data_IF_647557801714
#
_entry.id   IF_647557801714
#
_cell.length_a   1.000
_cell.length_b   1.000
_cell.length_c   1.000
_cell.angle_alpha   90.00
_cell.angle_beta   90.00
_cell.angle_gamma   90.00
#
_symmetry.space_group_name_H-M   'P 1'
#
loop_
_entity.id
_entity.type
_entity.pdbx_description
1 polymer ?
#
# COMPACT_ATOMS: atom_id res chain seq x y z
N UNK A 1 25.51 -7.22 7.83
CA UNK A 1 24.79 -8.04 7.06
C UNK A 1 23.57 -6.61 6.38
N UNK A 2 23.50 -6.31 5.58
CA UNK A 2 22.71 -5.32 4.03
C UNK A 2 21.18 -5.11 5.10
N UNK A 3 20.93 -4.11 5.15
CA UNK A 3 19.59 -3.94 6.03
C UNK A 3 19.10 -3.56 4.80
N UNK A 4 17.53 -4.21 5.07
CA UNK A 4 16.64 -4.88 4.40
C UNK A 4 16.29 -3.20 3.38
N UNK A 5 15.51 -2.98 2.20
CA UNK A 5 15.27 -1.86 1.37
C UNK A 5 14.03 -1.34 2.00
N UNK A 6 13.14 -2.44 2.49
CA UNK A 6 11.76 -1.68 3.30
C UNK A 6 12.33 -1.49 4.65
N UNK A 7 12.05 -0.22 5.54
CA UNK A 7 12.17 -0.15 6.43
C UNK A 7 10.87 0.38 6.77
N UNK A 8 10.15 -0.63 8.37
CA UNK A 8 9.59 -0.72 9.40
C UNK A 8 9.14 1.00 9.52
N UNK A 9 7.66 1.17 9.73
CA UNK A 9 7.39 2.41 10.14
C UNK A 9 6.62 2.13 11.56
N UNK A 10 6.93 2.40 12.14
CA UNK A 10 6.14 2.44 13.57
C UNK A 10 4.53 3.43 13.79
N UNK A 11 3.16 2.55 14.09
CA UNK A 11 2.28 2.98 14.13
C UNK A 11 2.32 4.79 14.54
N UNK A 12 2.72 5.44 15.96
CA UNK A 12 3.45 7.34 16.12
C UNK A 12 3.39 7.66 14.99
N UNK A 13 4.23 7.24 13.81
CA UNK A 13 4.88 7.75 12.57
C UNK A 13 3.42 8.03 11.83
N UNK A 14 2.50 7.18 11.65
CA UNK A 14 1.67 7.54 10.66
C UNK A 14 0.74 8.19 10.15
N UNK A 15 0.90 8.73 11.18
CA UNK A 15 0.09 10.44 10.46
C UNK A 15 1.23 11.21 9.33
N UNK A 16 2.64 11.02 9.71
CA UNK A 16 2.72 11.79 8.90
C UNK A 16 3.30 10.84 7.28
N UNK A 17 2.82 9.36 7.34
CA UNK A 17 2.69 8.96 6.12
C UNK A 17 1.29 9.55 5.45
N UNK A 18 -0.15 9.44 6.44
CA UNK A 18 -1.41 10.02 5.84
C UNK A 18 -1.73 11.70 5.33
N UNK A 19 -0.38 12.49 6.23
CA UNK A 19 -0.31 13.98 5.32
C UNK A 19 0.77 13.85 4.18
N UNK A 20 1.59 13.10 3.74
CA UNK A 20 2.49 12.65 2.14
C UNK A 20 1.36 12.44 1.33
N UNK A 21 0.41 11.77 1.81
CA UNK A 21 -0.47 11.22 0.77
C UNK A 21 -2.06 12.24 0.61
N UNK A 22 -1.80 12.79 1.54
CA UNK A 22 -3.25 14.08 1.21
C UNK A 22 -3.51 14.47 0.14
N UNK A 23 -2.20 15.15 -0.39
CA UNK A 23 -1.40 15.93 -1.62
C UNK A 23 -2.17 15.19 -2.48
N UNK A 24 -2.30 13.78 -2.71
CA UNK A 24 -2.42 13.00 -3.92
C UNK A 24 -3.70 11.85 -3.63
N UNK A 25 -5.24 13.08 -3.31
CA UNK A 25 -6.13 12.52 -3.26
C UNK A 25 -6.77 13.01 -4.70
N UNK A 26 -7.75 11.83 -5.32
CA UNK A 26 -8.28 10.85 -4.60
C UNK A 26 -7.28 9.59 -4.36
N UNK A 27 -6.39 9.67 -5.12
CA UNK A 27 -5.54 7.95 -5.29
C UNK A 27 -5.29 7.81 -4.28
N UNK A 28 -4.29 8.33 -3.39
CA UNK A 28 -4.48 7.96 -1.83
C UNK A 28 -5.17 7.80 -0.49
N UNK A 29 -6.73 7.87 -1.30
CA UNK A 29 -7.52 7.55 -0.31
C UNK A 29 -7.88 5.93 0.25
N UNK A 30 -6.92 4.92 -0.81
CA UNK A 30 -6.93 3.59 -0.48
C UNK A 30 -6.53 3.53 1.29
N UNK A 31 -4.68 3.68 0.80
CA UNK A 31 -3.99 3.76 1.79
C UNK A 31 -4.04 4.67 3.07
N UNK A 32 -4.92 5.48 2.81
CA UNK A 32 -5.47 6.89 4.02
C UNK A 32 -6.32 5.86 4.96
N UNK A 33 -7.38 4.94 4.24
CA UNK A 33 -8.15 4.71 4.76
C UNK A 33 -7.80 3.41 5.17
N UNK A 34 -6.79 2.24 4.76
CA UNK A 34 -6.03 0.89 5.49
C UNK A 34 -5.35 1.66 6.62
N UNK A 35 -4.66 2.65 6.47
CA UNK A 35 -3.74 2.97 8.09
C UNK A 35 -5.33 3.40 9.08
N UNK A 36 -5.71 4.34 8.59
CA UNK A 36 -7.06 4.54 10.30
C UNK A 36 -7.94 3.67 10.41
N UNK A 37 -7.90 2.19 9.43
CA UNK A 37 -8.93 1.33 10.23
C UNK A 37 -7.65 0.06 10.94
N UNK A 38 -6.59 0.25 10.29
CA UNK A 38 -5.37 -0.27 11.55
C UNK A 38 -5.48 0.27 12.74
N UNK A 39 -5.21 1.20 12.19
CA UNK A 39 -4.86 2.51 13.64
C UNK A 39 -6.56 2.37 14.81
N UNK A 40 -7.59 2.01 14.54
CA UNK A 40 -8.52 1.74 15.12
C UNK A 40 -8.71 0.35 15.58
N UNK A 41 -8.41 -0.58 14.93
CA UNK A 41 -8.14 -1.83 15.03
C UNK A 41 -6.79 -2.00 16.35
N UNK A 42 -5.99 -1.16 16.67
CA UNK A 42 -4.59 -1.45 17.38
C UNK A 42 -5.53 -0.50 18.49
N UNK A 43 -6.05 0.53 18.37
CA UNK A 43 -6.91 0.82 19.81
C UNK A 43 -7.73 -0.39 20.12
N UNK A 44 -8.02 -0.86 19.88
CA UNK A 44 -9.40 -1.99 20.48
C UNK A 44 -8.12 -3.48 21.13
N UNK A 45 -6.96 -3.18 20.99
CA UNK A 45 -5.46 -4.31 21.55
C UNK A 45 -5.59 -5.78 20.52
N UNK A 46 -6.37 -5.32 19.18
CA UNK A 46 -6.59 -6.47 18.58
C UNK A 46 -5.23 -6.06 17.71
N UNK A 47 -4.11 -7.08 17.04
CA UNK A 47 -2.97 -7.23 16.53
C UNK A 47 -3.42 -8.52 15.19
N UNK A 48 -3.12 -8.32 14.06
CA UNK A 48 -3.52 -8.56 12.77
C UNK A 48 -2.34 -8.99 12.50
N UNK A 49 -1.80 -8.50 13.05
CA UNK A 49 -0.01 -8.63 11.88
C UNK A 49 0.41 -7.62 10.87
N UNK A 50 -0.32 -6.66 11.06
CA UNK A 50 -0.55 -5.68 10.11
C UNK A 50 0.89 -4.84 10.11
N UNK A 51 1.47 -4.57 9.19
CA UNK A 51 2.83 -3.56 9.22
C UNK A 51 3.21 -2.51 8.12
N UNK A 52 3.67 -1.52 8.27
CA UNK A 52 3.95 -0.72 7.33
C UNK A 52 5.18 -0.04 7.28
N UNK A 53 6.00 -0.28 5.69
CA UNK A 53 7.35 -0.13 5.54
C UNK A 53 7.22 1.36 4.56
N UNK A 54 8.42 1.80 4.74
CA UNK A 54 8.78 2.69 3.97
C UNK A 54 9.99 2.84 2.63
N UNK A 55 9.94 2.33 1.72
CA UNK A 55 11.52 1.89 0.54
C UNK A 55 12.59 3.40 1.44
N UNK A 56 13.73 2.75 1.68
CA UNK A 56 14.33 3.17 2.62
C UNK A 56 14.21 4.27 3.60
N UNK A 57 13.36 4.03 4.45
CA UNK A 57 12.51 4.80 5.32
C UNK A 57 12.65 5.96 5.11
N UNK A 58 11.96 6.62 3.95
CA UNK A 58 11.55 7.54 3.29
C UNK A 58 10.07 8.02 3.02
N UNK A 59 9.14 8.17 3.72
CA UNK A 59 7.81 8.57 3.03
C UNK A 59 7.55 9.07 1.44
N UNK A 60 8.46 9.88 0.94
CA UNK A 60 8.59 10.38 -0.15
C UNK A 60 8.59 9.11 -1.54
N UNK A 61 9.23 7.81 -0.73
CA UNK A 61 9.82 6.75 -1.93
C UNK A 61 8.34 5.98 -1.96
N UNK A 62 7.61 6.24 -1.11
CA UNK A 62 6.03 5.20 -0.93
C UNK A 62 6.09 4.71 0.39
N UNK A 63 5.09 3.76 -0.14
CA UNK A 63 4.53 3.27 1.25
C UNK A 63 4.23 1.51 0.68
N UNK A 64 4.45 0.65 1.87
CA UNK A 64 4.52 -0.79 1.39
C UNK A 64 4.43 -1.62 2.56
N UNK A 65 2.66 -1.32 2.44
CA UNK A 65 1.79 -2.29 3.97
C UNK A 65 1.68 -4.03 3.59
N UNK A 66 2.09 -4.66 4.48
CA UNK A 66 2.01 -6.14 4.60
C UNK A 66 1.53 -6.39 5.64
N UNK A 67 -0.27 -7.69 5.12
CA UNK A 67 -0.86 -7.97 5.70
C UNK A 67 -0.56 -9.61 5.69
N UNK A 68 -0.61 -10.59 6.65
CA UNK A 68 -0.10 -11.70 6.73
C UNK A 68 -1.50 -12.30 7.20
N UNK A 69 -2.06 -12.82 6.17
CA UNK A 69 -3.53 -13.44 6.51
C UNK A 69 -2.57 -15.10 6.02
N UNK A 70 -3.88 -16.00 6.80
CA UNK A 70 -3.65 -17.48 6.71
C UNK A 70 -3.42 -18.27 6.13
N UNK A 71 -3.87 -17.56 4.67
CA UNK A 71 -4.00 -18.54 3.16
C UNK A 71 -3.12 -17.60 2.13
N UNK A 72 -2.38 -16.23 2.54
CA UNK A 72 -1.86 -15.39 1.36
C UNK A 72 -1.11 -14.05 2.18
N UNK A 73 -0.45 -13.11 1.40
CA UNK A 73 -0.54 -11.74 1.87
C UNK A 73 -1.45 -11.13 1.67
N UNK A 74 -1.52 -10.10 1.87
CA UNK A 74 -2.45 -8.37 1.39
C UNK A 74 -1.44 -7.74 1.25
N UNK A 75 -0.57 -6.75 0.04
CA UNK A 75 0.02 -6.40 0.27
C UNK A 75 -0.07 -4.89 -0.49
N UNK A 76 -0.19 -3.77 0.16
CA UNK A 76 -0.89 -2.42 -0.09
C UNK A 76 0.46 -1.90 -0.37
N UNK A 77 0.81 -1.51 -1.82
CA UNK A 77 1.37 -0.50 -2.33
C UNK A 77 1.12 0.93 -3.08
N UNK A 78 1.63 1.84 -2.46
CA UNK A 78 1.36 3.32 -3.33
C UNK A 78 2.94 4.13 -2.89
N UNK A 79 2.85 5.40 -3.68
CA UNK A 79 3.45 6.72 -3.82
C UNK A 79 2.57 7.47 -3.93
N UNK A 80 2.72 8.59 -3.34
CA UNK A 80 2.33 9.90 -3.38
C UNK A 80 3.48 10.67 -4.55
N UNK A 81 3.74 10.26 -5.11
CA UNK A 81 4.46 10.89 -6.64
C UNK A 81 4.61 9.34 -7.51
N UNK A 82 4.35 10.22 -8.97
CA UNK A 82 4.27 9.31 -10.13
C UNK A 82 5.76 8.82 -10.36
N UNK A 83 6.40 9.01 -9.94
CA UNK A 83 7.77 8.24 -10.17
C UNK A 83 8.21 7.19 -9.15
N UNK A 84 8.40 6.45 -9.26
CA UNK A 84 7.94 4.82 -8.59
C UNK A 84 9.33 4.38 -8.78
N UNK A 85 10.36 4.90 -9.24
CA UNK A 85 12.03 3.96 -9.23
C UNK A 85 12.65 3.71 -8.31
N UNK A 86 12.64 4.06 -7.24
CA UNK A 86 12.61 3.91 -5.64
C UNK A 86 12.12 2.79 -5.51
N UNK A 87 10.77 2.84 -5.28
CA UNK A 87 9.73 2.14 -4.51
C UNK A 87 9.68 1.05 -5.53
N UNK A 88 10.02 0.57 -6.87
CA UNK A 88 10.56 -0.30 -7.48
C UNK A 88 12.20 -1.33 -7.32
N UNK A 89 13.00 -0.41 -7.17
CA UNK A 89 14.03 -0.83 -6.46
C UNK A 89 13.96 -1.55 -5.27
N UNK A 90 13.07 -1.15 -4.12
CA UNK A 90 13.02 -1.49 -2.88
C UNK A 90 12.33 -2.65 -3.07
N UNK A 91 11.18 -3.20 -4.05
CA UNK A 91 10.38 -3.99 -3.65
C UNK A 91 11.18 -5.23 -4.52
N UNK A 92 12.19 -4.98 -5.62
CA UNK A 92 12.45 -5.96 -5.91
C UNK A 92 14.39 -6.43 -4.92
N UNK A 93 14.66 -5.59 -3.76
CA UNK A 93 15.76 -6.06 -2.88
C UNK A 93 14.91 -6.62 -1.77
N UNK A 94 13.48 -6.35 -1.50
CA UNK A 94 13.14 -6.42 0.25
C UNK A 94 13.34 -7.77 0.20
N UNK A 95 13.57 -8.41 1.57
CA UNK A 95 13.54 -9.96 2.14
C UNK A 95 12.12 -9.90 2.72
N UNK A 96 11.25 -8.84 3.25
CA UNK A 96 10.07 -9.01 3.83
C UNK A 96 8.88 -9.72 3.19
N UNK A 97 8.90 -9.38 2.00
CA UNK A 97 7.76 -9.97 1.00
C UNK A 97 8.62 -11.22 0.32
N UNK A 98 7.76 -12.38 0.64
CA UNK A 98 7.99 -13.78 0.26
C UNK A 98 7.32 -13.68 -1.16
N UNK A 99 7.84 -13.28 -1.99
CA UNK A 99 6.97 -13.47 -3.67
C UNK A 99 6.28 -14.68 -3.92
N UNK A 100 7.14 -16.04 -3.51
CA UNK A 100 6.72 -16.93 -3.98
C UNK A 100 5.12 -17.40 -3.28
N UNK A 101 4.70 -16.97 -1.81
CA UNK A 101 3.64 -16.91 -1.69
C UNK A 101 2.66 -16.34 -2.52
N UNK A 102 1.41 -16.96 -2.10
CA UNK A 102 -0.52 -16.07 -2.90
C UNK A 102 0.08 -14.95 -2.08
N UNK A 103 0.20 -13.93 -3.22
CA UNK A 103 0.01 -12.55 -2.80
C UNK A 103 -1.50 -11.94 -3.64
N UNK A 104 -2.00 -11.58 -3.08
CA UNK A 104 -3.05 -10.05 -3.55
C UNK A 104 -2.23 -8.95 -3.53
N UNK A 105 -2.57 -7.80 -4.23
CA UNK A 105 -1.91 -6.34 -4.42
C UNK A 105 -2.93 -5.77 -4.51
N UNK A 106 -3.78 -5.28 -3.93
CA UNK A 106 -5.74 -4.21 -3.82
C UNK A 106 -5.29 -2.92 -4.16
N UNK A 107 -6.17 -2.59 -4.82
CA UNK A 107 -6.41 -1.21 -5.01
C UNK A 107 -5.06 -0.35 -6.03
N UNK A 108 -3.91 -1.32 -6.28
CA UNK A 108 -2.93 -0.28 -6.75
C UNK A 108 -2.86 0.34 -7.83
N UNK A 109 -2.67 1.16 -8.09
CA UNK A 109 -2.60 2.49 -9.44
C UNK A 109 -1.52 1.52 -10.62
N UNK A 110 -2.20 2.06 -11.71
CA UNK A 110 -1.71 1.04 -12.98
C UNK A 110 0.01 1.52 -12.95
N UNK A 111 0.71 2.86 -12.74
CA UNK A 111 2.48 2.82 -12.45
C UNK A 111 2.70 1.96 -11.44
N UNK A 112 2.26 1.61 -10.34
CA UNK A 112 2.65 0.56 -9.25
C UNK A 112 2.53 -0.77 -9.88
N UNK A 113 1.56 -0.63 -10.27
CA UNK A 113 1.33 -2.32 -10.93
C UNK A 113 2.18 -2.34 -12.17
N UNK A 114 3.14 -1.43 -13.27
CA UNK A 114 3.61 -2.06 -13.76
C UNK A 114 5.11 -2.33 -12.86
N UNK A 115 5.41 -1.73 -12.00
CA UNK A 115 6.57 -1.99 -10.98
C UNK A 115 6.28 -3.55 -10.23
N UNK A 116 5.15 -3.46 -10.22
CA UNK A 116 4.94 -5.60 -9.63
C UNK A 116 5.26 -6.13 -10.31
N UNK A 117 4.49 -5.89 -11.88
CA UNK A 117 4.72 -7.03 -12.98
C UNK A 117 6.13 -7.13 -13.30
N UNK A 118 6.91 -5.74 -13.34
CA UNK A 118 8.10 -6.35 -13.48
C UNK A 118 9.31 -7.09 -12.42
N UNK A 119 8.83 -6.94 -11.64
CA UNK A 119 9.22 -7.54 -10.38
C UNK A 119 9.27 -9.22 -10.12
N UNK A 120 7.58 -9.77 -10.39
CA UNK A 120 7.44 -10.98 -10.54
C UNK A 120 7.88 -11.36 -12.49
N UNK A 121 7.70 -10.36 -12.69
CA UNK A 121 8.53 -10.92 -14.48
C UNK A 121 10.12 -11.70 -14.23
N UNK A 122 10.67 -10.56 -13.33
CA UNK A 122 12.40 -10.82 -13.09
C UNK A 122 12.58 -11.95 -11.96
N UNK A 123 11.46 -12.75 -11.60
CA UNK A 123 11.62 -13.39 -10.38
C UNK A 123 10.54 -14.47 -10.94
N UNK A 124 10.73 -14.62 -12.28
CA UNK A 124 9.84 -16.03 -12.84
C UNK A 124 8.58 -16.91 -12.35
N UNK A 125 8.17 -15.45 -11.43
CA UNK A 125 6.83 -15.97 -10.83
C UNK A 125 5.50 -15.91 -12.06
N UNK A 126 4.73 -16.33 -11.45
CA UNK A 126 2.97 -16.23 -12.08
C UNK A 126 1.92 -14.58 -11.79
N UNK A 127 1.23 -13.97 -12.38
CA UNK A 127 -0.28 -13.21 -12.20
C UNK A 127 -1.09 -14.08 -12.74
N UNK A 128 -1.65 -14.37 -11.35
CA UNK A 128 -2.96 -15.50 -11.75
C UNK A 128 -3.91 -14.89 -12.53
N UNK A 129 -4.89 -13.82 -12.42
CA UNK A 129 -5.11 -13.01 -12.44
C UNK A 129 -5.14 -11.36 -12.31
N UNK A 130 -5.50 -10.49 -12.93
CA UNK A 130 -5.95 -9.07 -12.88
C UNK A 130 -7.01 -8.31 -12.79
N UNK A 131 -7.63 -8.18 -11.79
CA UNK A 131 -9.16 -7.34 -11.45
C UNK A 131 -8.67 -5.63 -11.47
N UNK A 132 -8.80 -5.10 -12.60
CA UNK A 132 -9.76 -3.60 -13.13
C UNK A 132 -10.95 -3.33 -12.27
N UNK A 133 -10.54 -2.46 -11.05
CA UNK A 133 -11.93 -1.63 -9.92
C UNK A 133 -12.33 -0.08 -10.61
N UNK A 134 -13.50 0.01 -9.74
CA UNK A 134 -14.09 1.29 -9.96
C UNK A 134 -13.83 2.06 -8.39
N UNK A 135 -13.33 3.02 -8.01
CA UNK A 135 -13.60 3.84 -6.87
C UNK A 135 -14.66 4.97 -7.06
N UNK A 136 -15.74 4.96 -6.48
CA UNK A 136 -16.84 5.70 -6.49
C UNK A 136 -16.59 6.68 -4.84
N UNK A 137 -16.62 7.74 -4.91
CA UNK A 137 -16.57 8.65 -3.56
C UNK A 137 -17.45 9.36 -3.74
N UNK A 138 -18.61 8.88 -2.47
CA UNK A 138 -19.86 9.59 -2.06
C UNK A 138 -19.54 11.07 -1.10
N UNK A 139 -19.43 12.66 -1.81
CA UNK A 139 -19.49 13.44 -1.14
C UNK A 139 -21.24 13.64 -0.07
N UNK A 140 -20.83 13.40 1.13
CA UNK A 140 -21.86 13.20 1.94
C UNK A 140 -21.91 14.79 2.75
N UNK A 141 -21.58 15.79 2.43
CA UNK A 141 -21.56 17.53 2.78
C UNK A 141 -22.93 17.93 1.46
N UNK A 142 -22.78 17.32 0.33
CA UNK A 142 -23.88 17.65 -0.91
C UNK A 142 -25.55 16.69 -0.36
N UNK A 143 -26.25 17.90 -0.47
CA UNK A 143 -27.43 17.15 -0.63
C UNK A 143 -28.02 16.06 -1.54
N UNK A 144 -28.43 14.74 -1.31
CA UNK A 144 -28.78 13.85 -2.04
C UNK A 144 -29.22 13.69 -3.01
N UNK A 145 -30.65 15.14 -2.85
CA UNK A 145 -32.10 15.22 -4.15
C UNK A 145 -31.42 16.82 -4.05
N UNK A 146 -31.60 17.35 -5.29
CA UNK A 146 -32.10 18.64 -4.93
C UNK A 146 -33.68 18.92 -4.92
N UNK A 147 -34.28 19.20 -4.06
CA UNK A 147 -35.87 19.27 -3.44
C UNK A 147 -36.07 21.06 -4.12
N UNK A 148 -36.19 20.80 -5.08
CA UNK A 148 -36.98 22.06 -5.52
C UNK A 148 -38.64 21.98 -5.44
#
# INVERSE_FOLDING_TARGET
MCADSLKLIPIEKWEEIKSAFKCDLPRSLTVIGALETQEYIYKLYLDYGFKVFCPFGDVNNGIVALNVKSTYYEVIIESPKDDTTVLCEALRQTKFIDWTKNIEVPFSPAHIMACVKKNINEKNLKIDHIKMIETFLLDTKSPLFNVR
#
